data_IF_359450784235
#
_entry.id   IF_359450784235
#
_cell.length_a   1.000
_cell.length_b   1.000
_cell.length_c   1.000
_cell.angle_alpha   90.00
_cell.angle_beta   90.00
_cell.angle_gamma   90.00
#
_symmetry.space_group_name_H-M   'P 1'
#
loop_
_entity.id
_entity.type
_entity.pdbx_description
1 polymer ?
#
# COMPACT_ATOMS: atom_id res chain seq x y z
N UNK A 1 2.68 14.24 3.24
CA UNK A 1 2.17 14.75 2.71
C UNK A 1 0.73 13.85 2.11
N UNK A 2 0.64 12.80 1.83
CA UNK A 2 -0.62 12.22 1.11
C UNK A 2 -1.28 11.68 2.87
N UNK A 3 -0.76 11.14 3.99
CA UNK A 3 -1.52 11.15 5.11
C UNK A 3 -2.01 12.45 6.04
N UNK A 4 -1.12 13.14 5.50
CA UNK A 4 -1.40 14.91 6.39
C UNK A 4 -2.83 15.34 5.33
N UNK A 5 -2.80 14.98 4.11
CA UNK A 5 -4.08 15.67 2.98
C UNK A 5 -5.19 14.65 3.48
N UNK A 6 -4.81 13.33 3.80
CA UNK A 6 -6.22 12.29 3.81
C UNK A 6 -6.58 12.60 5.33
N UNK A 7 -5.81 13.41 6.33
CA UNK A 7 -6.13 13.49 7.45
C UNK A 7 -6.55 14.77 7.70
N UNK A 8 -6.47 16.03 6.87
CA UNK A 8 -7.25 17.12 6.42
C UNK A 8 -8.57 16.78 5.96
N UNK A 9 -8.76 15.83 4.90
CA UNK A 9 -10.20 15.69 4.47
C UNK A 9 -11.19 14.89 5.18
N UNK A 10 -10.51 14.00 6.10
CA UNK A 10 -11.58 13.59 7.20
C UNK A 10 -11.75 14.44 8.08
N UNK A 11 -11.32 15.31 8.50
CA UNK A 11 -11.48 16.54 9.86
C UNK A 11 -12.89 17.27 8.74
N UNK A 12 -12.21 17.89 7.79
CA UNK A 12 -13.18 18.78 6.90
C UNK A 12 -14.59 17.71 6.67
N UNK A 13 -14.77 16.85 6.76
CA UNK A 13 -15.98 16.09 6.19
C UNK A 13 -16.54 15.99 7.52
N UNK A 14 -16.40 15.92 8.99
CA UNK A 14 -16.55 15.88 10.28
C UNK A 14 -16.93 17.36 10.33
N UNK A 15 -16.66 18.04 10.05
CA UNK A 15 -16.43 20.11 9.97
C UNK A 15 -18.24 20.05 9.63
N UNK A 16 -18.08 19.85 8.07
CA UNK A 16 -19.27 19.47 7.01
C UNK A 16 -20.39 18.46 8.14
N UNK A 17 -20.42 17.48 8.11
CA UNK A 17 -21.60 16.39 8.71
C UNK A 17 -22.20 17.41 9.97
N UNK A 18 -20.82 17.69 11.05
CA UNK A 18 -21.68 18.55 12.18
C UNK A 18 -22.58 19.60 11.94
N UNK A 19 -22.51 20.03 10.55
CA UNK A 19 -23.17 21.34 10.51
C UNK A 19 -24.61 21.14 9.94
N UNK A 20 -24.84 19.58 9.68
CA UNK A 20 -26.25 19.66 8.96
C UNK A 20 -26.95 19.26 10.57
N UNK A 21 -28.74 19.37 9.91
CA UNK A 21 -29.51 19.62 10.17
C UNK A 21 -30.12 18.21 10.45
N UNK A 22 -30.37 18.10 12.15
CA UNK A 22 -30.75 17.06 12.56
C UNK A 22 -31.93 16.39 11.80
N UNK A 23 -31.86 15.01 11.11
CA UNK A 23 -32.48 14.28 10.53
C UNK A 23 -31.66 13.15 9.49
N UNK A 24 -32.40 12.58 8.20
CA UNK A 24 -31.72 11.32 7.73
C UNK A 24 -30.61 11.44 6.98
N UNK A 25 -30.47 13.04 6.65
CA UNK A 25 -28.71 13.25 5.76
C UNK A 25 -27.62 13.50 6.99
N UNK A 26 -28.28 14.25 8.19
CA UNK A 26 -27.18 13.71 9.30
C UNK A 26 -26.86 12.82 9.64
N UNK A 27 -27.81 11.43 9.72
CA UNK A 27 -27.34 10.18 10.40
C UNK A 27 -26.32 9.21 8.83
N UNK A 28 -26.87 9.71 8.17
CA UNK A 28 -26.07 9.05 6.94
C UNK A 28 -24.82 9.60 6.83
N UNK A 29 -24.55 10.94 7.16
CA UNK A 29 -23.47 11.69 7.14
C UNK A 29 -22.44 11.48 8.40
N UNK A 30 -23.19 11.06 9.79
CA UNK A 30 -22.39 10.46 10.58
C UNK A 30 -21.68 8.95 10.18
N UNK A 31 -22.61 8.41 10.03
CA UNK A 31 -21.79 6.96 9.31
C UNK A 31 -20.81 7.06 8.54
N UNK A 32 -20.87 7.86 7.30
CA UNK A 32 -19.81 8.02 6.26
C UNK A 32 -18.39 8.75 7.07
N UNK A 33 -18.73 9.31 8.18
CA UNK A 33 -17.24 9.97 8.67
C UNK A 33 -17.01 8.91 9.58
N UNK A 34 -17.86 7.85 10.56
CA UNK A 34 -16.68 6.73 10.84
C UNK A 34 -16.41 6.04 9.72
N UNK A 35 -17.00 5.73 8.74
CA UNK A 35 -16.26 4.49 7.85
C UNK A 35 -14.88 5.44 7.27
N UNK A 36 -15.28 7.50 7.07
CA UNK A 36 -13.59 7.61 6.85
C UNK A 36 -12.89 7.14 7.02
N UNK A 37 -13.05 7.59 9.16
CA UNK A 37 -12.07 7.68 9.90
C UNK A 37 -11.46 5.93 10.03
N UNK A 38 -12.16 5.25 9.51
CA UNK A 38 -11.66 3.52 9.50
C UNK A 38 -10.98 3.76 8.35
N UNK A 39 -11.20 4.30 7.15
CA UNK A 39 -10.08 3.90 6.04
C UNK A 39 -9.39 5.01 5.90
N UNK A 40 -9.31 6.12 6.85
CA UNK A 40 -7.77 6.86 7.66
C UNK A 40 -6.61 6.07 8.68
N UNK A 41 -7.29 5.14 8.91
CA UNK A 41 -6.87 4.33 9.62
C UNK A 41 -5.90 3.41 8.77
N UNK A 42 -6.97 2.50 7.88
CA UNK A 42 -6.29 1.92 6.90
C UNK A 42 -4.87 2.66 6.55
N UNK A 43 -4.69 3.56 5.76
CA UNK A 43 -3.87 4.99 4.99
C UNK A 43 -2.78 4.68 6.05
N UNK A 44 -2.98 4.72 7.99
CA UNK A 44 -2.30 5.10 8.52
C UNK A 44 -1.52 3.65 8.13
N UNK A 45 -1.87 2.87 8.62
CA UNK A 45 -1.48 0.87 8.40
C UNK A 45 -0.74 1.01 6.89
N UNK A 46 -1.14 1.32 5.67
CA UNK A 46 -0.45 1.32 4.45
C UNK A 46 1.10 2.68 4.33
N UNK A 47 0.94 3.12 5.06
CA UNK A 47 2.05 4.43 5.52
C UNK A 47 2.87 3.63 6.54
N UNK A 48 2.89 2.83 7.12
CA UNK A 48 3.43 2.52 8.33
C UNK A 48 4.31 1.17 7.50
N UNK A 49 3.63 0.59 6.61
CA UNK A 49 4.09 -0.70 6.13
C UNK A 49 5.27 -0.24 4.98
N UNK A 50 4.42 0.72 4.14
CA UNK A 50 5.75 1.52 2.67
C UNK A 50 6.85 1.80 3.77
N UNK A 51 7.01 2.21 4.92
CA UNK A 51 7.88 2.85 5.39
C UNK A 51 8.91 1.62 5.77
N UNK A 52 8.27 0.69 5.89
CA UNK A 52 8.94 -0.91 6.46
C UNK A 52 9.40 -1.23 5.24
N UNK A 53 8.98 -1.38 4.03
CA UNK A 53 9.34 -1.73 2.47
C UNK A 53 10.28 -1.09 1.90
N UNK A 54 9.81 0.07 2.04
CA UNK A 54 11.51 1.08 1.84
C UNK A 54 12.56 0.93 2.43
N UNK A 55 12.47 0.56 3.85
CA UNK A 55 13.29 0.49 4.67
C UNK A 55 14.27 -0.98 4.54
N UNK A 56 13.39 -1.60 3.88
CA UNK A 56 14.02 -2.98 3.71
C UNK A 56 14.73 -3.44 2.71
N UNK A 57 13.85 -2.68 1.24
CA UNK A 57 14.63 -2.50 0.23
C UNK A 57 15.70 -1.49 0.08
N UNK A 58 16.17 -0.80 1.01
CA UNK A 58 17.09 0.14 0.91
C UNK A 58 18.66 -0.75 1.10
N UNK A 59 18.16 -2.20 2.24
CA UNK A 59 19.65 -2.82 2.37
C UNK A 59 20.18 -3.36 1.08
N UNK A 60 18.92 -4.13 -0.16
CA UNK A 60 19.52 -4.58 -1.00
C UNK A 60 19.98 -3.67 -1.77
N UNK A 61 21.65 -3.79 -1.86
CA UNK A 61 21.96 -2.66 -2.98
C UNK A 61 22.36 -3.12 -4.61
N UNK A 62 20.62 -3.11 -4.83
CA UNK A 62 20.75 -3.41 -6.22
C UNK A 62 21.58 -3.11 -7.50
N UNK A 63 22.23 -1.38 -7.54
CA UNK A 63 23.25 -1.53 -8.59
C UNK A 63 24.38 -2.62 -8.05
N UNK A 64 24.92 -2.84 -7.01
CA UNK A 64 26.05 -3.24 -6.37
C UNK A 64 25.76 -5.40 -6.81
N UNK A 65 25.00 -5.51 -6.55
CA UNK A 65 24.00 -6.93 -7.13
C UNK A 65 24.65 -6.62 -9.04
N UNK A 66 23.90 -6.21 -9.50
CA UNK A 66 23.91 -6.38 -11.14
C UNK A 66 25.78 -5.92 -11.38
N UNK A 67 26.33 -5.34 -10.83
CA UNK A 67 27.86 -5.08 -11.27
C UNK A 67 28.62 -6.26 -10.88
N UNK A 68 27.66 -6.98 -9.74
CA UNK A 68 28.63 -8.63 -8.96
C UNK A 68 27.83 -9.62 -10.53
N UNK A 69 26.85 -9.38 -10.61
CA UNK A 69 26.19 -10.50 -11.34
C UNK A 69 26.99 -10.36 -12.79
N UNK A 70 27.35 -9.28 -12.96
CA UNK A 70 28.13 -8.73 -14.61
C UNK A 70 29.83 -9.52 -14.63
N UNK A 71 30.10 -9.03 -13.03
CA UNK A 71 31.37 -9.78 -12.99
C UNK A 71 31.36 -11.34 -13.15
N UNK A 72 30.77 -11.78 -12.22
CA UNK A 72 30.43 -13.35 -12.28
C UNK A 72 30.14 -13.85 -13.71
N UNK A 73 29.38 -13.16 -14.61
CA UNK A 73 29.63 -13.73 -15.86
C UNK A 73 30.40 -13.83 -16.54
N UNK A 74 31.58 -12.96 -16.66
CA UNK A 74 32.65 -12.46 -17.43
C UNK A 74 33.57 -13.52 -17.20
N UNK A 75 33.20 -13.93 -15.62
CA UNK A 75 34.31 -14.92 -14.75
C UNK A 75 33.86 -16.62 -15.51
N UNK A 76 32.53 -16.50 -15.72
CA UNK A 76 31.84 -17.67 -16.00
C UNK A 76 31.84 -18.27 -16.87
N UNK A 77 31.95 -17.23 -18.24
CA UNK A 77 32.10 -17.15 -20.12
C UNK A 77 34.22 -17.61 -19.83
N UNK A 78 34.81 -17.39 -19.31
CA UNK A 78 36.42 -17.18 -19.29
C UNK A 78 36.84 -18.77 -18.55
N UNK A 79 35.80 -19.09 -17.47
CA UNK A 79 36.10 -20.59 -16.64
C UNK A 79 36.39 -21.53 -18.08
N UNK A 80 37.25 -22.50 -17.86
CA UNK A 80 37.46 -23.71 -18.09
C UNK A 80 37.50 -24.85 -17.48
N UNK A 81 37.71 -25.00 -16.38
CA UNK A 81 37.60 -25.71 -15.43
C UNK A 81 36.02 -26.03 -14.75
N UNK A 82 35.71 -27.19 -14.82
CA UNK A 82 34.08 -27.97 -15.05
C UNK A 82 33.54 -27.13 -13.42
N UNK A 83 34.37 -27.30 -12.24
CA UNK A 83 34.11 -26.76 -10.82
C UNK A 83 34.19 -25.71 -10.31
N UNK A 84 35.20 -24.76 -11.02
CA UNK A 84 35.41 -23.59 -10.53
C UNK A 84 33.80 -22.92 -11.72
N UNK A 85 33.54 -23.27 -13.00
CA UNK A 85 32.41 -22.88 -13.62
C UNK A 85 31.20 -23.77 -12.55
N UNK A 86 30.95 -24.21 -12.07
CA UNK A 86 29.96 -24.76 -11.32
C UNK A 86 29.72 -23.85 -10.37
N UNK A 87 30.63 -23.29 -9.47
CA UNK A 87 30.49 -22.42 -8.80
C UNK A 87 30.19 -21.23 -8.82
N UNK A 88 30.47 -20.81 -9.73
CA UNK A 88 30.32 -19.34 -10.11
C UNK A 88 29.20 -19.42 -11.02
N UNK A 89 28.39 -20.22 -11.57
CA UNK A 89 26.81 -20.62 -11.86
C UNK A 89 25.99 -20.47 -10.53
N UNK A 90 26.65 -21.47 -9.35
CA UNK A 90 25.72 -21.07 -8.01
C UNK A 90 25.92 -19.62 -7.35
N UNK A 91 26.68 -18.82 -7.50
CA UNK A 91 27.25 -17.65 -7.15
C UNK A 91 26.21 -16.58 -7.88
N UNK A 92 26.26 -16.58 -9.76
CA UNK A 92 25.75 -16.66 -10.07
C UNK A 92 24.16 -16.12 -10.13
N UNK A 93 23.54 -17.51 -9.85
CA UNK A 93 21.92 -17.49 -9.20
C UNK A 93 21.77 -16.96 -7.92
N UNK A 94 22.58 -17.06 -6.74
CA UNK A 94 21.91 -16.54 -5.76
C UNK A 94 22.23 -14.93 -5.88
N UNK A 95 23.00 -14.05 -6.75
CA UNK A 95 23.46 -12.70 -6.88
C UNK A 95 21.96 -12.64 -8.26
N UNK A 96 21.21 -13.38 -8.73
CA UNK A 96 19.93 -13.12 -9.88
C UNK A 96 18.51 -13.10 -8.68
N UNK A 97 18.79 -14.47 -7.65
CA UNK A 97 17.77 -14.11 -6.55
C UNK A 97 17.61 -12.79 -5.47
N UNK A 98 18.72 -12.49 -5.45
CA UNK A 98 18.85 -11.32 -4.36
C UNK A 98 18.18 -10.01 -5.54
N UNK A 99 18.46 -9.73 -6.90
CA UNK A 99 18.12 -8.76 -7.74
C UNK A 99 16.28 -9.09 -7.87
N UNK A 100 15.81 -10.61 -8.03
CA UNK A 100 14.73 -10.92 -7.88
C UNK A 100 13.74 -10.30 -6.73
N UNK A 101 13.93 -10.49 -5.49
CA UNK A 101 13.95 -9.75 -4.11
C UNK A 101 13.66 -8.26 -4.90
N UNK A 102 14.83 -7.36 -4.61
CA UNK A 102 14.88 -6.31 -4.43
C UNK A 102 13.85 -5.41 -5.76
N UNK A 103 13.37 -6.27 -6.77
CA UNK A 103 12.66 -5.65 -7.75
C UNK A 103 11.19 -6.09 -7.27
N UNK A 104 10.71 -7.07 -6.58
CA UNK A 104 9.33 -7.47 -6.17
C UNK A 104 9.35 -6.57 -4.44
N UNK A 105 10.39 -6.20 -3.96
CA UNK A 105 10.37 -5.08 -2.86
C UNK A 105 10.13 -3.74 -3.66
N UNK A 106 10.51 -3.26 -4.42
CA UNK A 106 10.43 -1.79 -5.36
C UNK A 106 9.15 -1.74 -5.73
N UNK A 107 8.36 -2.90 -6.29
CA UNK A 107 7.26 -3.19 -6.88
C UNK A 107 6.15 -3.28 -5.54
N UNK A 108 6.14 -3.19 -4.91
CA UNK A 108 5.31 -3.94 -3.58
C UNK A 108 5.41 -2.01 -3.04
N UNK A 109 6.50 -1.48 -2.57
CA UNK A 109 6.17 -0.08 -2.08
C UNK A 109 5.28 0.77 -3.20
N UNK A 110 5.97 1.02 -5.10
CA UNK A 110 5.27 1.80 -5.69
C UNK A 110 3.88 1.50 -5.52
N UNK A 111 3.15 0.26 -5.39
CA UNK A 111 1.91 -0.34 -5.03
C UNK A 111 0.85 0.22 -3.95
N UNK A 112 2.08 0.40 -2.85
CA UNK A 112 1.76 0.72 -1.32
C UNK A 112 1.10 2.04 -1.99
N UNK A 113 2.16 3.00 -2.24
CA UNK A 113 2.22 4.19 -2.30
C UNK A 113 1.55 4.73 -3.36
N UNK A 114 0.60 4.16 -4.87
CA UNK A 114 -0.32 4.71 -5.60
C UNK A 114 -1.44 4.14 -4.42
N UNK A 115 -1.69 3.44 -4.14
CA UNK A 115 -3.06 2.85 -3.35
C UNK A 115 -2.91 4.04 -1.98
N UNK A 116 -1.90 4.48 -1.29
CA UNK A 116 -2.19 5.87 -0.41
C UNK A 116 -2.81 6.65 -1.47
N UNK A 117 -1.93 7.35 -2.32
CA UNK A 117 -2.58 8.56 -3.12
C UNK A 117 -3.82 8.44 -3.81
N UNK A 118 -4.86 6.74 -4.14
CA UNK A 118 -5.98 6.49 -4.67
C UNK A 118 -7.11 7.04 -3.71
N UNK A 119 -6.59 6.20 -1.98
CA UNK A 119 -7.03 6.44 -0.75
C UNK A 119 -7.61 8.03 -0.47
N UNK A 120 -6.49 8.24 -0.35
CA UNK A 120 -6.34 10.04 -0.04
C UNK A 120 -7.04 10.95 -1.30
N UNK A 121 -7.13 10.78 -2.67
CA UNK A 121 -8.11 11.75 -4.01
C UNK A 121 -9.63 10.83 -3.26
N UNK A 122 -9.91 9.92 -3.05
CA UNK A 122 -11.38 9.15 -2.43
C UNK A 122 -11.55 9.75 -1.04
N UNK A 123 -11.16 10.41 -0.22
CA UNK A 123 -11.44 10.59 0.37
C UNK A 123 -11.69 12.36 0.72
N UNK A 124 -11.19 12.77 -0.54
CA UNK A 124 -10.93 14.53 -0.47
C UNK A 124 -12.71 14.63 -1.44
N UNK A 125 -12.83 13.41 -2.46
CA UNK A 125 -13.72 13.83 -3.58
C UNK A 125 -15.12 13.64 -2.28
N UNK A 126 -14.99 12.67 -1.40
CA UNK A 126 -16.12 12.75 -0.64
C UNK A 126 -16.00 14.06 0.59
N UNK A 127 -15.38 14.73 0.74
CA UNK A 127 -15.70 16.36 1.32
C UNK A 127 -16.41 17.02 0.15
N UNK A 128 -15.49 17.05 -1.23
CA UNK A 128 -15.83 17.81 -2.35
C UNK A 128 -17.37 17.25 -2.14
N UNK A 129 -18.14 16.23 -2.68
CA UNK A 129 -19.60 15.57 -2.64
C UNK A 129 -20.19 16.04 -1.54
N UNK A 130 -19.72 15.84 -0.16
CA UNK A 130 -21.00 16.40 1.06
C UNK A 130 -21.08 17.79 0.62
N UNK A 131 -20.19 18.47 0.32
CA UNK A 131 -20.61 20.01 0.29
C UNK A 131 -21.50 20.25 -0.92
N UNK A 132 -20.89 19.48 -1.79
CA UNK A 132 -22.31 19.89 -2.97
C UNK A 132 -23.27 19.30 -2.41
N UNK A 133 -23.63 18.05 -1.92
CA UNK A 133 -25.24 17.96 -1.39
C UNK A 133 -25.82 18.97 -0.40
N UNK A 134 -25.16 19.38 0.43
CA UNK A 134 -25.29 20.67 1.35
C UNK A 134 -25.71 21.65 0.92
N UNK A 135 -24.88 22.34 -0.61
CA UNK A 135 -25.27 23.78 -1.05
C UNK A 135 -26.31 23.45 -2.07
N UNK A 136 -26.63 21.87 -2.79
CA UNK A 136 -27.63 22.03 -3.51
C UNK A 136 -29.09 21.84 -2.57
N UNK A 137 -29.10 21.09 -1.15
CA UNK A 137 -29.95 20.87 -0.55
C UNK A 137 -30.18 22.21 0.11
N UNK A 138 -30.38 22.86 0.29
CA UNK A 138 -31.05 24.38 0.39
C UNK A 138 -32.00 24.66 -1.02
N UNK A 139 -31.82 24.44 -1.78
CA UNK A 139 -32.41 24.24 -2.92
C UNK A 139 -33.25 23.69 -3.89
N UNK A 140 -33.22 22.19 -3.68
CA UNK A 140 -33.54 20.78 -3.51
C UNK A 140 -35.04 20.68 -2.84
N UNK A 141 -35.39 20.03 -4.07
CA UNK A 141 -37.36 19.67 -3.92
C UNK A 141 -37.49 18.12 -3.42
N UNK A 142 -36.45 17.70 -2.45
CA UNK A 142 -36.89 16.34 -2.00
C UNK A 142 -35.80 15.84 -0.95
N UNK A 143 -35.54 15.65 0.23
CA UNK A 143 -34.66 14.92 0.96
C UNK A 143 -34.26 13.74 0.78
N UNK A 144 -34.91 12.99 -0.06
CA UNK A 144 -34.90 11.17 -0.61
C UNK A 144 -33.52 11.32 -1.24
N UNK A 145 -33.77 12.38 -2.27
CA UNK A 145 -32.61 12.08 -3.19
C UNK A 145 -31.48 12.38 -2.92
N UNK A 146 -30.77 13.42 -1.78
CA UNK A 146 -29.82 13.19 -1.24
C UNK A 146 -29.12 12.70 -0.07
N UNK A 147 -30.68 11.65 0.67
CA UNK A 147 -30.29 10.78 0.94
C UNK A 147 -29.63 9.38 0.01
N UNK A 148 -30.37 9.08 -0.72
CA UNK A 148 -29.47 8.04 -2.03
C UNK A 148 -27.85 8.45 -2.77
N UNK A 149 -27.73 9.78 -2.48
CA UNK A 149 -26.66 10.16 -3.21
C UNK A 149 -25.64 9.90 -2.07
N UNK A 150 -25.69 9.81 -0.73
CA UNK A 150 -24.97 10.03 0.62
C UNK A 150 -25.09 7.98 0.79
N UNK A 151 -25.83 7.87 -0.04
CA UNK A 151 -25.57 5.85 -0.22
C UNK A 151 -24.61 5.33 -0.66
N UNK A 152 -24.46 5.93 -1.93
CA UNK A 152 -23.76 6.10 -3.17
C UNK A 152 -22.70 6.43 -2.74
N UNK A 153 -22.17 7.35 -1.73
CA UNK A 153 -20.85 7.77 -1.08
C UNK A 153 -20.38 6.42 -0.55
N UNK A 154 -21.25 6.38 0.72
CA UNK A 154 -20.79 5.29 1.19
C UNK A 154 -19.95 3.82 0.82
N UNK A 155 -21.15 3.41 -0.24
CA UNK A 155 -20.87 2.29 -0.83
C UNK A 155 -19.29 2.78 -2.15
N UNK A 156 -19.15 4.18 -2.28
CA UNK A 156 -17.63 4.22 -2.89
C UNK A 156 -16.40 3.90 -1.66
N UNK A 157 -16.66 4.45 -0.68
CA UNK A 157 -16.10 3.97 0.35
C UNK A 157 -15.47 3.12 1.22
N UNK A 158 -16.57 2.22 0.87
CA UNK A 158 -16.50 0.50 1.17
C UNK A 158 -15.51 -0.03 0.17
N UNK A 159 -15.71 0.36 -1.08
CA UNK A 159 -14.86 -0.04 -1.88
C UNK A 159 -13.24 0.17 -1.95
N UNK A 160 -13.76 1.50 -1.39
CA UNK A 160 -11.95 2.38 -1.31
C UNK A 160 -10.98 0.96 0.14
N UNK A 161 -11.94 1.41 1.07
CA UNK A 161 -11.54 0.50 2.23
C UNK A 161 -11.49 -1.26 1.77
N UNK A 162 -11.96 -1.56 1.38
CA UNK A 162 -11.97 -3.33 0.55
C UNK A 162 -10.80 -3.25 0.07
N UNK A 163 -10.39 -2.40 -1.22
CA UNK A 163 -8.72 -2.52 -1.56
C UNK A 163 -7.72 -2.12 -0.88
N UNK A 164 -7.73 -0.93 0.20
CA UNK A 164 -6.83 -1.03 1.04
C UNK A 164 -6.46 -1.95 1.81
N UNK A 165 -7.42 -2.41 2.47
CA UNK A 165 -7.32 -4.24 3.20
C UNK A 165 -6.97 -4.78 2.53
N UNK A 166 -7.26 -5.65 1.18
CA UNK A 166 -6.27 -6.04 0.01
C UNK A 166 -5.07 -5.85 -0.08
N UNK A 167 -4.98 -4.47 -0.29
CA UNK A 167 -3.53 -4.38 -0.42
C UNK A 167 -2.18 -4.39 0.60
N UNK A 168 -3.03 -4.18 1.85
CA UNK A 168 -2.41 -4.44 3.05
C UNK A 168 -1.89 -6.06 3.32
N UNK A 169 -2.82 -6.87 2.92
CA UNK A 169 -3.08 -8.51 2.62
C UNK A 169 -1.93 -8.90 1.69
N UNK A 170 -2.14 -8.42 0.91
CA UNK A 170 -0.87 -8.85 -0.75
C UNK A 170 0.54 -8.64 -0.52
N UNK A 171 0.59 -7.24 0.57
CA UNK A 171 2.28 -6.62 0.92
C UNK A 171 2.75 -7.60 2.04
N UNK A 172 1.59 -7.96 3.20
CA UNK A 172 2.17 -8.72 4.24
C UNK A 172 2.35 -10.11 3.21
N UNK A 173 1.82 -10.47 2.20
CA UNK A 173 2.01 -11.92 2.06
C UNK A 173 3.70 -11.81 1.67
N UNK A 174 3.73 -10.94 0.71
CA UNK A 174 4.78 -11.05 -0.05
C UNK A 174 5.88 -10.99 0.42
N UNK A 175 6.21 -9.72 1.68
CA UNK A 175 7.02 -9.84 2.92
C UNK A 175 7.38 -10.89 3.86
N UNK A 176 6.31 -11.55 4.08
CA UNK A 176 5.90 -13.16 4.77
C UNK A 176 6.86 -14.25 4.31
N UNK A 177 7.01 -14.63 3.19
CA UNK A 177 7.25 -15.14 2.04
C UNK A 177 9.18 -14.81 1.97
N UNK A 178 9.34 -13.80 2.16
CA UNK A 178 10.81 -13.38 1.89
C UNK A 178 11.54 -13.36 4.19
N UNK A 179 10.26 -13.17 4.74
CA UNK A 179 11.11 -13.46 6.08
C UNK A 179 11.64 -15.34 6.03
N UNK A 180 10.72 -16.20 5.97
CA UNK A 180 10.96 -17.18 5.95
C UNK A 180 11.68 -18.45 5.37
N UNK A 181 12.28 -17.71 4.01
CA UNK A 181 13.52 -18.50 3.26
C UNK A 181 14.84 -17.73 3.77
N UNK A 182 14.91 -17.12 4.86
CA UNK A 182 16.03 -17.05 5.22
C UNK A 182 17.01 -17.29 6.79
N UNK A 183 15.76 -18.41 7.18
CA UNK A 183 16.07 -19.05 8.57
C UNK A 183 16.26 -20.59 8.50
N UNK A 184 16.83 -20.93 7.19
CA UNK A 184 17.05 -22.36 7.16
C UNK A 184 18.32 -22.82 6.37
N UNK A 185 18.72 -22.27 6.63
CA UNK A 185 20.83 -22.19 6.85
C UNK A 185 21.50 -21.96 7.75
N UNK A 186 21.51 -22.43 9.23
CA UNK A 186 22.30 -22.66 9.88
C UNK A 186 22.00 -23.62 11.48
N UNK A 187 22.17 -24.98 10.67
CA UNK A 187 21.72 -25.67 11.74
C UNK A 187 22.14 -27.18 11.32
N UNK A 188 22.95 -27.50 10.62
CA UNK A 188 23.99 -28.68 10.02
C UNK A 188 25.29 -28.63 10.64
N UNK A 189 26.30 -28.41 11.66
CA UNK A 189 27.00 -28.33 11.56
C UNK A 189 27.83 -28.99 12.87
N UNK A 190 27.27 -29.75 14.03
CA UNK A 190 28.09 -30.15 15.28
C UNK A 190 28.19 -31.47 15.92
N UNK A 191 28.47 -32.26 15.42
CA UNK A 191 28.62 -33.42 16.50
C UNK A 191 29.21 -34.82 15.45
N UNK A 192 30.70 -34.49 15.75
CA UNK A 192 31.67 -35.96 15.55
C UNK A 192 31.27 -36.40 17.12
#
# INVERSE_FOLDING_TARGET
HWLDRAQAAVASFGDLAGSVPKGLVSEHSRSIGEQSDNTLSGLRRLAGQATTTRSVAAHILTDRLAQEGERLQQSLDAATDPDIRQELERSLESVREQMQIGTRLHQSLATLLARMESGTLGLERLVAQLAEILALGESATSPVEGAAQLEALADELEGLRAGLAETERLSRRALGAYAGDGVASDSTDQRE
#
